data_IF_297447273276
#
_entry.id   IF_297447273276
#
_cell.length_a   1.000
_cell.length_b   1.000
_cell.length_c   1.000
_cell.angle_alpha   90.00
_cell.angle_beta   90.00
_cell.angle_gamma   90.00
#
_symmetry.space_group_name_H-M   'P 1'
#
loop_
_entity.id
_entity.type
_entity.pdbx_description
1 polymer ?
#
# COMPACT_ATOMS: atom_id res chain seq x y z
N UNK A 1 1.75 14.76 19.96
CA UNK A 1 2.71 15.12 18.69
C UNK A 1 3.50 16.78 19.70
N UNK A 2 3.01 17.81 20.04
CA UNK A 2 3.34 19.14 19.69
C UNK A 2 4.13 19.12 20.87
N UNK A 3 3.57 18.73 22.09
CA UNK A 3 4.85 18.69 23.11
C UNK A 3 6.44 17.32 23.06
N UNK A 4 5.90 16.84 21.99
CA UNK A 4 7.01 16.07 21.79
C UNK A 4 7.96 16.49 20.64
N UNK A 5 7.66 17.25 19.72
CA UNK A 5 8.58 18.11 18.88
C UNK A 5 9.08 18.74 19.51
N UNK A 6 8.35 19.97 20.01
CA UNK A 6 8.75 21.29 20.46
C UNK A 6 9.51 21.27 21.88
N UNK A 7 8.83 20.12 22.86
CA UNK A 7 9.10 20.19 24.31
C UNK A 7 8.47 21.09 24.91
N UNK A 8 8.38 21.09 26.31
CA UNK A 8 7.89 22.32 27.09
C UNK A 8 8.82 22.45 28.28
N UNK A 9 8.11 23.81 29.24
CA UNK A 9 8.41 24.06 30.11
C UNK A 9 7.75 23.30 31.32
N UNK A 10 8.15 23.26 32.99
CA UNK A 10 7.62 23.09 33.84
C UNK A 10 5.88 24.09 34.03
N UNK A 11 5.14 23.63 34.52
CA UNK A 11 3.97 24.16 34.41
C UNK A 11 2.98 24.33 33.04
N UNK A 12 3.67 24.38 32.07
CA UNK A 12 2.90 24.49 30.70
C UNK A 12 1.95 24.08 30.28
N UNK A 13 1.58 23.08 31.22
CA UNK A 13 -0.23 22.21 31.39
C UNK A 13 -0.08 21.34 32.17
N UNK A 14 -1.53 20.82 32.78
CA UNK A 14 -1.83 19.63 33.84
C UNK A 14 -0.90 18.44 33.70
N UNK A 15 0.17 18.29 34.59
CA UNK A 15 1.00 16.84 34.42
C UNK A 15 2.72 17.57 33.98
N UNK A 16 2.49 19.03 33.19
CA UNK A 16 3.91 18.94 33.14
C UNK A 16 4.69 19.79 34.16
N UNK A 17 5.02 18.56 35.01
CA UNK A 17 5.86 18.46 36.53
C UNK A 17 7.55 19.03 36.11
N UNK A 18 7.87 19.02 34.87
CA UNK A 18 9.17 19.15 34.72
C UNK A 18 9.49 19.80 33.46
N UNK A 19 10.66 20.11 33.00
CA UNK A 19 11.12 20.77 31.71
C UNK A 19 11.24 19.38 30.98
N UNK A 20 10.66 19.63 29.25
CA UNK A 20 11.36 18.34 28.68
C UNK A 20 11.69 19.02 27.16
N UNK A 21 12.44 18.54 27.17
CA UNK A 21 13.28 18.73 25.80
C UNK A 21 12.68 18.01 24.72
N UNK A 22 12.35 18.60 23.19
CA UNK A 22 11.76 18.26 22.23
C UNK A 22 12.97 17.57 21.19
N UNK A 23 12.04 16.82 19.91
CA UNK A 23 12.42 16.05 18.87
C UNK A 23 13.66 16.95 18.46
N UNK A 24 13.23 18.58 18.04
CA UNK A 24 14.09 19.50 17.40
C UNK A 24 15.33 19.93 18.28
N UNK A 25 15.22 19.99 19.73
CA UNK A 25 16.45 19.83 20.32
C UNK A 25 17.44 18.30 20.61
N UNK A 26 16.75 17.47 20.62
CA UNK A 26 17.68 16.07 20.58
C UNK A 26 18.59 16.06 19.48
N UNK A 27 17.55 16.50 18.28
CA UNK A 27 17.91 16.44 16.77
C UNK A 27 19.13 17.56 16.64
N UNK A 28 19.58 18.27 17.51
CA UNK A 28 20.40 19.36 16.95
C UNK A 28 21.77 19.03 16.70
N UNK A 29 22.38 19.52 15.38
CA UNK A 29 23.31 18.85 14.75
C UNK A 29 23.39 17.63 14.17
N UNK A 30 22.05 17.08 13.85
CA UNK A 30 21.88 16.02 13.09
C UNK A 30 20.57 16.33 12.14
N UNK A 31 20.31 15.01 12.49
CA UNK A 31 18.90 14.99 11.31
C UNK A 31 17.37 14.38 11.87
N UNK A 32 16.50 14.96 11.56
CA UNK A 32 14.64 14.42 11.66
C UNK A 32 14.53 13.99 10.87
N UNK A 33 13.73 12.92 10.71
CA UNK A 33 12.90 12.56 10.09
C UNK A 33 11.20 12.09 10.22
N UNK A 34 10.22 13.44 9.54
CA UNK A 34 8.92 12.91 9.96
C UNK A 34 8.19 12.72 8.82
N UNK A 35 7.62 11.33 9.36
CA UNK A 35 6.75 10.78 8.70
C UNK A 35 5.52 11.20 8.29
N UNK A 36 4.49 10.91 7.35
CA UNK A 36 2.96 11.42 7.43
C UNK A 36 2.81 12.79 7.47
N UNK A 37 4.10 13.87 7.05
CA UNK A 37 3.72 15.10 7.19
C UNK A 37 2.73 15.99 6.51
N UNK A 38 1.51 15.64 5.79
CA UNK A 38 0.45 15.51 5.35
C UNK A 38 -0.46 15.47 6.59
N UNK A 39 -0.29 14.40 7.42
CA UNK A 39 -1.20 14.70 8.59
C UNK A 39 -0.74 15.51 9.61
N UNK A 40 -0.21 16.57 9.62
CA UNK A 40 0.23 17.46 10.97
C UNK A 40 -0.91 18.20 11.07
N UNK A 41 -1.23 18.49 12.38
CA UNK A 41 -2.43 19.38 12.44
C UNK A 41 -1.95 20.99 12.01
N UNK A 42 -2.80 21.85 11.28
CA UNK A 42 -2.59 23.15 10.79
C UNK A 42 -1.42 23.90 11.60
N UNK A 43 -1.84 24.09 12.85
CA UNK A 43 -1.43 25.05 13.57
C UNK A 43 0.09 24.53 13.98
N UNK A 44 0.83 23.53 13.97
CA UNK A 44 1.95 22.20 14.41
C UNK A 44 2.98 22.93 12.57
N UNK A 45 1.90 23.23 11.13
CA UNK A 45 2.18 23.62 10.05
C UNK A 45 3.21 25.03 10.27
N UNK A 46 2.57 25.47 10.92
CA UNK A 46 3.35 27.03 10.94
C UNK A 46 4.44 27.15 12.33
N UNK A 47 4.42 26.51 13.11
CA UNK A 47 5.69 26.06 14.23
C UNK A 47 6.80 25.74 13.55
N UNK A 48 6.85 24.45 12.19
CA UNK A 48 7.54 23.99 11.45
C UNK A 48 8.04 24.60 10.48
N UNK A 49 7.31 25.28 10.03
CA UNK A 49 7.94 26.61 8.69
C UNK A 49 8.66 27.27 9.63
N UNK A 50 8.93 28.25 10.94
CA UNK A 50 9.34 28.79 11.23
C UNK A 50 10.60 27.97 11.46
N UNK A 51 10.80 26.64 12.35
CA UNK A 51 12.04 25.96 12.02
C UNK A 51 12.73 25.81 10.78
N UNK A 52 12.53 25.56 9.76
CA UNK A 52 12.62 25.42 8.55
C UNK A 52 13.12 26.99 8.11
N UNK A 53 12.69 28.22 8.20
CA UNK A 53 13.19 29.70 8.26
C UNK A 53 13.95 29.99 8.72
N UNK A 54 14.25 30.08 10.09
CA UNK A 54 14.64 30.85 10.59
C UNK A 54 16.03 29.89 11.66
N UNK A 55 15.40 28.29 11.91
CA UNK A 55 15.86 27.92 12.48
C UNK A 55 15.97 27.93 14.38
N UNK A 56 15.11 28.50 14.31
CA UNK A 56 14.16 28.53 16.15
C UNK A 56 12.76 28.09 16.26
N UNK A 57 12.47 27.59 17.04
CA UNK A 57 10.95 27.41 17.79
C UNK A 57 10.92 28.14 19.49
N UNK A 58 9.91 28.04 19.84
CA UNK A 58 9.50 28.35 21.20
C UNK A 58 8.90 26.94 21.87
N UNK A 59 9.25 26.90 22.80
CA UNK A 59 8.99 25.52 24.04
C UNK A 59 7.59 25.80 24.08
N UNK A 60 6.69 24.90 24.04
CA UNK A 60 5.17 25.34 25.21
C UNK A 60 5.64 25.29 26.73
N UNK A 61 4.62 26.68 26.75
CA UNK A 61 4.94 27.87 28.07
C UNK A 61 6.11 28.10 28.31
N UNK A 62 6.83 28.43 27.26
CA UNK A 62 7.99 29.41 27.16
C UNK A 62 7.75 30.71 26.26
N UNK A 63 9.03 31.67 26.63
CA UNK A 63 8.68 32.73 25.80
C UNK A 63 9.79 33.15 24.74
N UNK A 64 11.39 32.11 25.37
CA UNK A 64 12.57 32.48 24.86
C UNK A 64 12.57 31.67 23.69
N UNK A 65 12.91 32.15 22.29
CA UNK A 65 13.28 31.05 21.56
C UNK A 65 14.34 29.77 22.04
N UNK A 66 14.65 28.78 20.97
CA UNK A 66 14.99 28.07 21.02
C UNK A 66 15.86 27.86 19.69
N UNK A 67 16.94 27.88 19.43
CA UNK A 67 17.61 27.73 18.18
C UNK A 67 18.58 26.42 18.29
N UNK A 68 18.16 25.90 17.16
CA UNK A 68 18.25 24.54 16.45
C UNK A 68 18.94 24.81 15.22
N UNK A 69 20.05 23.74 14.67
CA UNK A 69 20.98 23.75 13.53
C UNK A 69 20.13 21.83 13.13
N UNK A 70 19.38 21.59 12.30
CA UNK A 70 18.77 20.16 12.11
C UNK A 70 18.35 19.92 10.42
N UNK A 71 18.90 18.89 10.02
CA UNK A 71 18.44 18.78 8.94
C UNK A 71 17.52 17.94 8.79
N UNK A 72 15.65 18.59 7.90
CA UNK A 72 14.77 17.72 8.09
C UNK A 72 14.25 17.13 7.04
N UNK A 73 14.24 15.69 6.25
CA UNK A 73 13.52 14.61 5.82
C UNK A 73 11.93 14.37 6.22
N UNK A 74 11.81 14.43 5.54
CA UNK A 74 9.84 14.50 5.55
C UNK A 74 9.40 13.44 4.41
N UNK A 75 8.55 12.34 5.09
CA UNK A 75 7.51 11.54 4.15
C UNK A 75 6.00 12.07 3.94
N UNK A 76 5.53 11.51 3.04
CA UNK A 76 3.77 11.32 3.02
C UNK A 76 3.76 10.80 1.67
N UNK A 77 2.27 9.83 2.12
CA UNK A 77 1.15 9.21 1.35
C UNK A 77 0.06 10.28 0.52
N UNK A 78 0.21 11.38 1.18
CA UNK A 78 -0.87 12.10 0.49
C UNK A 78 -0.36 12.96 -0.84
N UNK A 79 -1.47 13.75 -1.55
CA UNK A 79 -1.20 14.86 -2.41
C UNK A 79 -0.81 16.16 -1.77
N UNK A 80 -0.28 16.88 -1.69
CA UNK A 80 -0.02 17.68 -0.71
C UNK A 80 -0.23 19.14 -1.55
N UNK A 81 -0.40 19.11 -2.92
CA UNK A 81 -1.35 20.45 -3.47
C UNK A 81 -2.64 20.48 -3.23
N UNK A 82 -3.35 18.54 -3.14
CA UNK A 82 -4.94 18.64 -2.82
C UNK A 82 -5.14 18.72 -1.35
N UNK A 83 -4.44 18.98 -0.60
CA UNK A 83 -4.21 19.23 0.99
C UNK A 83 -4.18 20.75 1.18
N UNK A 84 -3.63 20.92 0.07
CA UNK A 84 -3.56 23.05 0.02
C UNK A 84 -4.76 23.52 -0.42
N UNK A 85 -5.28 23.14 -1.12
CA UNK A 85 -6.47 23.02 -2.23
C UNK A 85 -7.71 23.32 -1.35
N UNK A 86 -7.86 22.06 -0.57
CA UNK A 86 -8.77 22.11 0.51
C UNK A 86 -8.68 22.70 1.76
N UNK A 87 -7.70 23.38 1.69
CA UNK A 87 -7.17 24.35 3.17
C UNK A 87 -6.22 23.42 4.35
N UNK A 88 -6.23 22.02 4.06
CA UNK A 88 -5.39 21.55 5.42
C UNK A 88 -4.05 20.94 5.35
N UNK A 89 -3.11 21.88 3.96
CA UNK A 89 -2.26 21.97 4.48
C UNK A 89 -1.53 23.56 3.84
N UNK A 90 -0.53 23.77 4.00
CA UNK A 90 0.11 25.41 4.30
C UNK A 90 1.01 25.55 2.61
N UNK A 91 0.92 26.02 2.16
CA UNK A 91 1.69 26.30 0.89
C UNK A 91 3.11 26.61 0.96
N UNK A 92 3.07 28.11 1.60
CA UNK A 92 4.47 28.18 2.67
C UNK A 92 5.19 27.30 2.71
N UNK A 93 4.61 26.57 3.60
CA UNK A 93 5.30 25.14 4.03
C UNK A 93 5.64 24.27 3.06
N UNK A 94 4.88 23.98 2.23
CA UNK A 94 4.64 22.95 0.99
C UNK A 94 5.90 22.98 0.06
N UNK A 95 6.41 24.51 -0.29
CA UNK A 95 7.23 25.13 -0.86
C UNK A 95 8.50 24.60 -0.19
N UNK A 96 8.74 24.98 0.98
CA UNK A 96 9.63 25.11 1.88
C UNK A 96 10.78 23.65 1.89
N UNK A 97 9.11 22.63 1.97
CA UNK A 97 9.48 21.23 2.37
C UNK A 97 10.18 20.32 0.94
N UNK A 98 9.39 20.89 -0.25
CA UNK A 98 9.42 20.42 -1.37
C UNK A 98 10.77 21.17 -2.64
N UNK A 99 11.75 21.36 -2.00
CA UNK A 99 13.09 21.85 -2.42
C UNK A 99 13.84 20.69 -2.62
N UNK A 100 13.59 19.56 -2.90
CA UNK A 100 14.20 18.39 -3.35
C UNK A 100 12.96 17.03 -3.43
N UNK A 101 12.54 16.62 -4.24
CA UNK A 101 11.44 15.73 -3.85
C UNK A 101 12.16 14.62 -4.55
N UNK A 102 11.50 13.20 -3.70
CA UNK A 102 11.83 11.79 -4.64
C UNK A 102 10.60 10.99 -4.44
N UNK A 103 9.99 10.50 -5.58
CA UNK A 103 8.59 10.15 -5.70
C UNK A 103 9.34 8.99 -5.56
N UNK A 104 8.44 7.81 -4.71
CA UNK A 104 8.87 6.87 -4.48
C UNK A 104 7.73 5.60 -5.56
N UNK A 105 7.69 4.93 -6.52
CA UNK A 105 7.34 4.65 -7.39
C UNK A 105 6.25 3.44 -6.42
N UNK A 106 5.45 2.63 -6.78
CA UNK A 106 4.45 1.76 -6.04
C UNK A 106 5.09 0.35 -6.41
N UNK A 107 5.19 -0.98 -5.99
CA UNK A 107 5.54 -1.57 -5.97
C UNK A 107 5.27 -2.62 -7.22
N UNK A 108 4.08 -2.23 -7.74
CA UNK A 108 3.57 -2.94 -8.62
C UNK A 108 4.49 -2.61 -10.18
N UNK A 109 4.51 -1.49 -9.97
CA UNK A 109 5.90 -0.42 -10.95
C UNK A 109 7.11 -1.15 -11.02
N UNK A 110 7.39 -2.01 -9.94
CA UNK A 110 9.21 -2.50 -9.52
C UNK A 110 8.81 -3.73 -9.88
N UNK A 111 8.45 -4.53 -10.52
CA UNK A 111 8.15 -5.74 -10.52
C UNK A 111 9.49 -6.47 -9.97
N UNK A 112 10.95 -5.93 -11.30
CA UNK A 112 12.04 -6.53 -10.41
C UNK A 112 12.18 -6.95 -9.15
N UNK A 113 11.71 -5.86 -8.64
CA UNK A 113 12.37 -5.81 -7.60
C UNK A 113 11.44 -6.85 -6.33
N UNK A 114 10.29 -7.31 -6.92
CA UNK A 114 9.45 -8.28 -5.99
C UNK A 114 10.06 -9.47 -5.56
N UNK A 115 10.71 -9.64 -6.86
CA UNK A 115 11.61 -11.36 -6.56
C UNK A 115 12.77 -11.31 -5.36
N UNK A 116 13.77 -10.50 -5.36
CA UNK A 116 14.61 -9.85 -4.22
C UNK A 116 13.84 -9.56 -2.65
N UNK A 117 12.79 -9.15 -3.02
CA UNK A 117 12.44 -8.83 -1.50
C UNK A 117 11.43 -10.25 -1.04
N UNK A 118 10.95 -11.04 -2.05
CA UNK A 118 10.55 -12.18 -1.52
C UNK A 118 11.56 -12.79 -1.25
N UNK A 119 12.55 -13.34 -1.67
CA UNK A 119 13.98 -13.84 -0.87
C UNK A 119 14.39 -13.25 0.58
N UNK A 120 14.40 -11.97 0.36
CA UNK A 120 15.46 -11.42 1.89
C UNK A 120 13.90 -11.27 2.82
N UNK A 121 12.37 -11.33 2.37
CA UNK A 121 12.00 -11.50 3.77
C UNK A 121 11.47 -13.33 3.81
N UNK A 122 11.57 -13.99 3.26
CA UNK A 122 11.97 -15.24 3.18
C UNK A 122 12.60 -15.96 4.21
N UNK A 123 14.05 -15.19 4.02
CA UNK A 123 15.11 -15.59 4.87
C UNK A 123 14.74 -15.31 6.07
N UNK A 124 14.58 -13.48 6.23
CA UNK A 124 14.01 -13.05 7.40
C UNK A 124 13.30 -13.84 8.30
N UNK A 125 11.87 -14.48 7.66
CA UNK A 125 11.30 -15.49 8.28
C UNK A 125 11.53 -16.76 8.69
N UNK A 126 12.45 -17.33 7.90
CA UNK A 126 12.89 -19.16 8.10
C UNK A 126 13.47 -18.84 9.28
N UNK A 127 14.33 -17.77 9.61
CA UNK A 127 15.82 -18.01 10.49
C UNK A 127 14.79 -17.73 11.88
N UNK A 128 13.66 -16.40 11.96
CA UNK A 128 13.02 -16.25 12.92
C UNK A 128 12.06 -17.72 13.66
N UNK A 129 11.94 -18.16 12.36
CA UNK A 129 10.73 -19.37 13.09
C UNK A 129 11.88 -20.68 13.12
N UNK A 130 13.23 -20.47 12.77
CA UNK A 130 13.95 -21.70 13.20
C UNK A 130 13.41 -23.15 12.03
N UNK A 131 12.87 -22.32 10.78
CA UNK A 131 12.53 -23.61 9.64
C UNK A 131 13.73 -23.65 8.52
N UNK A 132 14.12 -24.65 7.91
CA UNK A 132 14.10 -25.00 6.91
C UNK A 132 13.57 -24.74 6.09
N UNK A 133 12.99 -23.27 5.08
CA UNK A 133 12.68 -23.32 4.31
C UNK A 133 13.41 -23.46 2.47
N UNK A 134 13.40 -23.84 1.60
CA UNK A 134 14.16 -24.14 0.71
C UNK A 134 14.03 -22.87 -0.38
N UNK A 135 12.99 -22.07 -0.48
CA UNK A 135 12.86 -20.96 -1.39
C UNK A 135 10.94 -21.14 -1.83
N UNK A 136 10.86 -20.34 -3.13
CA UNK A 136 9.49 -20.39 -3.42
C UNK A 136 9.67 -20.97 -4.96
N UNK A 137 8.40 -21.22 -5.05
CA UNK A 137 8.32 -22.11 -6.30
C UNK A 137 7.91 -21.06 -7.36
N UNK A 138 8.50 -21.28 -8.67
CA UNK A 138 8.53 -19.91 -10.11
C UNK A 138 6.41 -20.03 -10.17
N UNK A 139 5.83 -20.60 -9.62
CA UNK A 139 4.44 -20.07 -9.94
C UNK A 139 4.17 -19.36 -9.05
N UNK A 140 4.47 -19.41 -7.56
CA UNK A 140 4.41 -18.18 -6.90
C UNK A 140 4.89 -16.82 -6.96
N UNK A 141 6.36 -17.03 -7.60
CA UNK A 141 6.85 -15.91 -8.19
C UNK A 141 6.12 -14.92 -8.84
N UNK A 142 5.54 -16.05 -9.64
CA UNK A 142 5.07 -15.34 -10.70
C UNK A 142 3.79 -14.73 -10.54
N UNK A 143 2.98 -15.58 -9.40
CA UNK A 143 1.85 -14.32 -8.64
C UNK A 143 1.84 -13.68 -8.11
N UNK A 144 3.28 -13.52 -7.25
CA UNK A 144 3.60 -12.12 -6.62
C UNK A 144 3.83 -10.74 -7.88
N UNK A 145 4.18 -11.28 -8.74
CA UNK A 145 5.13 -10.69 -9.80
C UNK A 145 3.87 -9.28 -10.45
N UNK A 146 2.99 -10.46 -10.42
CA UNK A 146 1.59 -9.95 -11.72
C UNK A 146 0.16 -9.44 -10.34
N UNK A 147 0.33 -9.59 -8.59
CA UNK A 147 -0.12 -9.20 -8.01
C UNK A 147 -0.39 -7.49 -7.92
N UNK A 148 -1.61 -6.61 -7.28
CA UNK A 148 -1.65 -5.07 -7.71
C UNK A 148 -0.90 -4.51 -6.55
N UNK A 149 -0.43 -5.57 -5.56
CA UNK A 149 0.29 -4.67 -4.00
C UNK A 149 -0.29 -3.50 -3.63
N UNK A 150 -1.54 -3.45 -3.49
CA UNK A 150 -2.23 -1.97 -2.50
C UNK A 150 -1.30 -1.20 -1.57
N UNK A 151 -1.34 -2.53 -0.58
CA UNK A 151 -0.22 -1.92 0.31
C UNK A 151 1.22 -2.52 0.31
N UNK A 152 1.64 -2.34 -0.84
CA UNK A 152 2.98 -2.10 -1.11
C UNK A 152 3.51 -3.26 -0.41
N UNK A 153 4.94 -2.83 -0.60
CA UNK A 153 6.26 -3.62 0.39
C UNK A 153 5.62 -4.23 2.37
N UNK A 154 5.00 -3.44 2.59
CA UNK A 154 4.37 -3.99 3.70
C UNK A 154 3.41 -5.12 3.65
N UNK A 155 2.40 -4.82 2.64
CA UNK A 155 1.74 -6.23 2.05
C UNK A 155 2.42 -7.46 1.84
N UNK A 156 3.31 -7.28 0.67
CA UNK A 156 4.39 -8.58 0.08
C UNK A 156 5.43 -9.09 1.55
N UNK A 157 5.15 -8.47 2.50
CA UNK A 157 6.15 -8.75 3.56
C UNK A 157 5.24 -9.57 4.52
N UNK A 158 4.11 -9.08 4.66
CA UNK A 158 2.90 -10.09 5.27
C UNK A 158 2.62 -11.21 4.77
N UNK A 159 2.29 -11.18 3.15
CA UNK A 159 2.28 -12.80 2.69
C UNK A 159 3.24 -13.28 2.38
N UNK A 160 4.56 -12.84 2.75
CA UNK A 160 5.47 -14.01 2.87
C UNK A 160 5.90 -14.34 4.30
N UNK A 161 5.68 -13.78 5.54
CA UNK A 161 5.67 -14.03 6.31
C UNK A 161 4.64 -15.09 6.80
N UNK A 162 3.29 -14.59 6.57
CA UNK A 162 2.12 -16.00 6.59
C UNK A 162 2.65 -17.12 5.78
N UNK A 163 2.65 -17.46 4.85
CA UNK A 163 3.29 -18.40 4.00
C UNK A 163 4.54 -19.06 4.39
N UNK A 164 5.31 -18.56 5.06
CA UNK A 164 6.58 -19.11 6.16
C UNK A 164 5.80 -19.77 7.12
N UNK A 165 5.00 -19.62 8.18
CA UNK A 165 4.53 -20.13 8.80
C UNK A 165 3.86 -21.61 8.89
N UNK A 166 3.08 -21.55 7.21
CA UNK A 166 2.40 -22.46 6.93
C UNK A 166 3.49 -23.66 6.20
N UNK A 167 3.75 -23.44 5.40
CA UNK A 167 4.91 -24.31 4.44
C UNK A 167 5.53 -25.35 4.97
N UNK A 168 6.34 -26.21 4.64
CA UNK A 168 6.85 -26.72 5.49
C UNK A 168 8.50 -26.77 5.10
N UNK A 169 8.54 -26.91 4.14
CA UNK A 169 9.63 -26.93 3.01
C UNK A 169 10.26 -25.74 1.81
N UNK A 170 9.15 -25.61 1.16
CA UNK A 170 8.90 -24.72 0.22
C UNK A 170 7.59 -23.97 0.04
N UNK A 171 7.64 -22.58 -0.37
CA UNK A 171 6.50 -22.16 -0.41
C UNK A 171 5.61 -22.46 -1.62
N UNK A 172 4.90 -22.73 -1.52
CA UNK A 172 4.04 -22.77 -2.83
C UNK A 172 2.34 -22.43 -3.35
N UNK A 173 1.90 -22.98 -4.57
CA UNK A 173 0.56 -22.32 -4.39
C UNK A 173 -0.22 -22.44 -2.98
N UNK A 174 -0.51 -23.44 -2.42
CA UNK A 174 -1.51 -23.88 -1.57
C UNK A 174 -1.52 -22.77 -0.21
N UNK A 175 -0.14 -22.49 -0.21
CA UNK A 175 0.33 -22.00 1.22
C UNK A 175 -0.28 -19.88 0.66
N UNK A 176 -0.43 -19.78 -0.15
CA UNK A 176 -0.71 -18.11 -0.67
C UNK A 176 -2.30 -18.09 -0.10
N UNK A 177 -2.38 -16.86 0.26
CA UNK A 177 -3.30 -15.91 0.95
C UNK A 177 -4.44 -16.58 -0.38
N UNK A 178 -5.79 -16.82 -0.19
CA UNK A 178 -6.75 -17.29 -1.11
C UNK A 178 -7.17 -16.15 -2.22
N UNK A 179 -6.93 -14.51 -1.84
CA UNK A 179 -7.22 -13.65 -2.82
C UNK A 179 -5.90 -14.05 -4.04
N UNK A 180 -5.14 -13.97 -3.61
CA UNK A 180 -3.54 -14.73 -4.30
C UNK A 180 -3.84 -15.68 -5.06
N UNK A 181 -4.78 -16.52 -4.60
CA UNK A 181 -5.23 -18.11 -5.23
C UNK A 181 -5.79 -17.28 -6.11
N UNK A 182 -6.85 -16.77 -5.88
CA UNK A 182 -8.43 -16.34 -6.93
C UNK A 182 -7.96 -15.78 -8.04
N UNK A 183 -6.85 -14.38 -7.97
CA UNK A 183 -5.95 -14.06 -8.85
C UNK A 183 -5.73 -14.33 -10.18
N UNK A 184 -5.39 -16.11 -10.19
CA UNK A 184 -4.85 -16.74 -11.02
C UNK A 184 -6.13 -17.41 -11.90
N UNK A 185 -7.42 -17.74 -11.21
CA UNK A 185 -8.59 -17.99 -12.06
C UNK A 185 -9.30 -16.66 -12.79
N UNK A 186 -9.22 -15.38 -12.01
CA UNK A 186 -9.27 -14.78 -13.04
C UNK A 186 -8.44 -14.15 -13.92
N UNK A 187 -7.56 -14.65 -14.46
CA UNK A 187 -6.35 -14.18 -15.56
C UNK A 187 -6.89 -15.13 -16.47
N UNK A 188 -8.22 -15.37 -16.95
CA UNK A 188 -8.59 -15.39 -18.46
C UNK A 188 -8.36 -13.34 -18.25
N UNK A 189 -7.71 -13.63 -20.06
CA UNK A 189 -7.29 -12.33 -20.26
C UNK A 189 -8.66 -11.65 -20.19
N UNK A 190 -9.01 -10.65 -19.53
CA UNK A 190 -10.17 -9.71 -19.63
C UNK A 190 -9.21 -8.98 -20.56
N UNK A 191 -9.62 -9.05 -21.88
CA UNK A 191 -9.90 -8.41 -23.05
C UNK A 191 -11.27 -7.70 -22.66
N UNK A 192 -11.17 -6.77 -21.96
CA UNK A 192 -12.16 -4.59 -21.99
C UNK A 192 -12.71 -4.98 -23.07
N UNK A 193 -13.60 -6.27 -23.86
CA UNK A 193 -14.63 -6.19 -25.04
C UNK A 193 -15.52 -5.59 -24.34
N UNK A 194 -15.78 -4.23 -25.03
CA UNK A 194 -16.99 -3.13 -24.68
C UNK A 194 -18.27 -3.66 -25.45
N UNK A 195 -17.47 -4.69 -26.38
CA UNK A 195 -18.57 -5.60 -27.33
C UNK A 195 -19.81 -6.50 -26.61
N UNK A 196 -20.82 -5.99 -26.47
CA UNK A 196 -21.93 -6.86 -25.99
C UNK A 196 -21.69 -8.55 -25.79
N UNK A 197 -21.77 -8.43 -27.61
CA UNK A 197 -21.00 -9.83 -27.98
C UNK A 197 -20.19 -11.01 -27.87
N UNK A 198 -19.05 -10.32 -27.07
CA UNK A 198 -18.18 -10.60 -26.48
C UNK A 198 -18.38 -11.30 -24.97
N UNK A 199 -19.05 -10.71 -24.19
CA UNK A 199 -19.86 -10.54 -22.90
C UNK A 199 -20.59 -11.68 -22.88
N UNK A 200 -21.36 -11.52 -23.87
CA UNK A 200 -22.39 -12.86 -23.92
C UNK A 200 -21.83 -13.91 -24.22
N UNK A 201 -20.95 -13.86 -24.88
CA UNK A 201 -19.98 -15.23 -25.42
C UNK A 201 -19.53 -15.69 -24.31
N UNK A 202 -18.52 -14.92 -23.37
CA UNK A 202 -17.97 -15.52 -22.33
C UNK A 202 -19.06 -15.44 -20.86
N UNK A 203 -20.06 -14.95 -21.23
CA UNK A 203 -21.36 -15.24 -20.32
C UNK A 203 -21.31 -16.58 -20.16
N UNK A 204 -22.23 -17.31 -21.64
CA UNK A 204 -23.00 -18.52 -21.67
C UNK A 204 -21.91 -19.58 -21.37
N UNK A 205 -20.36 -19.13 -22.18
CA UNK A 205 -19.65 -20.32 -22.23
C UNK A 205 -19.57 -20.69 -20.48
N UNK A 206 -19.49 -19.51 -19.35
CA UNK A 206 -19.32 -19.92 -17.95
C UNK A 206 -20.39 -20.35 -17.47
N UNK A 207 -21.56 -20.16 -17.96
CA UNK A 207 -22.95 -20.71 -17.58
C UNK A 207 -22.82 -22.47 -18.28
N UNK A 208 -22.00 -22.90 -19.20
CA UNK A 208 -22.43 -24.11 -19.51
C UNK A 208 -21.45 -24.73 -19.06
N UNK A 209 -19.94 -24.60 -18.88
CA UNK A 209 -19.00 -24.99 -18.11
C UNK A 209 -19.51 -25.34 -16.72
N UNK A 210 -20.09 -24.84 -16.33
CA UNK A 210 -20.74 -24.84 -14.40
C UNK A 210 -22.15 -25.85 -14.24
N UNK A 211 -22.69 -26.01 -15.63
CA UNK A 211 -23.62 -26.95 -15.38
C UNK A 211 -23.48 -28.20 -16.28
N UNK A 212 -21.97 -28.43 -16.74
CA UNK A 212 -21.01 -29.75 -16.98
C UNK A 212 -21.54 -29.90 -18.44
N UNK A 213 -21.76 -28.58 -19.78
CA UNK A 213 -23.00 -28.78 -20.77
C UNK A 213 -24.08 -29.23 -20.55
N UNK A 214 -24.83 -29.37 -19.84
CA UNK A 214 -26.16 -29.58 -19.36
C UNK A 214 -27.32 -28.24 -20.04
N UNK A 215 -27.46 -28.25 -21.17
CA UNK A 215 -27.80 -26.84 -21.88
C UNK A 215 -29.24 -26.72 -21.38
N UNK A 216 -30.45 -27.11 -21.27
CA UNK A 216 -31.41 -26.76 -20.76
C UNK A 216 -30.96 -26.09 -19.21
N UNK A 217 -30.38 -27.05 -18.11
CA UNK A 217 -29.94 -26.22 -17.37
C UNK A 217 -29.48 -24.78 -17.49
N UNK A 218 -28.57 -24.82 -18.45
CA UNK A 218 -27.85 -23.15 -18.73
C UNK A 218 -29.01 -22.22 -19.30
N UNK A 219 -29.85 -22.79 -19.93
CA UNK A 219 -31.15 -21.75 -20.77
C UNK A 219 -31.50 -21.42 -19.59
N UNK A 220 -32.13 -22.20 -18.48
CA UNK A 220 -33.16 -21.50 -17.39
C UNK A 220 -32.01 -21.12 -16.37
N UNK A 221 -31.10 -21.02 -16.56
CA UNK A 221 -29.63 -20.00 -15.49
C UNK A 221 -29.90 -18.53 -16.13
N UNK A 222 -30.01 -18.95 -17.63
CA UNK A 222 -29.50 -17.94 -18.23
C UNK A 222 -30.69 -16.52 -18.21
N UNK A 223 -31.80 -17.70 -18.30
CA UNK A 223 -33.55 -16.46 -18.19
C UNK A 223 -33.25 -16.50 -19.67
N UNK A 224 -33.29 -17.70 -20.68
CA UNK A 224 -33.53 -17.71 -22.10
C UNK A 224 -34.30 -18.33 -22.60
N UNK A 225 -34.91 -18.53 -23.69
CA UNK A 225 -35.06 -19.74 -24.13
C UNK A 225 -34.45 -20.74 -24.93
N UNK A 226 -34.88 -21.66 -24.73
CA UNK A 226 -33.37 -23.38 -25.32
C UNK A 226 -33.17 -23.02 -26.28
N UNK A 227 -34.05 -22.19 -27.55
CA UNK A 227 -33.86 -22.26 -28.66
C UNK A 227 -32.56 -21.14 -29.25
N UNK A 228 -33.00 -20.02 -28.27
CA UNK A 228 -31.90 -19.14 -28.36
C UNK A 228 -30.51 -19.50 -27.89
N UNK A 229 -30.54 -19.98 -26.76
CA UNK A 229 -29.61 -20.66 -26.60
C UNK A 229 -28.66 -20.94 -27.49
N UNK A 230 -29.30 -22.16 -28.07
CA UNK A 230 -28.89 -23.40 -29.52
C UNK A 230 -27.91 -22.05 -30.00
N UNK A 231 -29.16 -21.04 -30.74
CA UNK A 231 -28.57 -20.36 -32.05
C UNK A 231 -27.43 -19.14 -31.74
N UNK A 232 -26.81 -19.17 -30.27
CA UNK A 232 -26.08 -18.34 -29.31
C UNK A 232 -24.35 -18.97 -29.12
N UNK A 233 -24.68 -20.58 -29.14
CA UNK A 233 -23.91 -21.47 -29.16
C UNK A 233 -23.47 -21.72 -30.66
N UNK A 234 -23.87 -21.91 -31.15
CA UNK A 234 -23.82 -22.12 -32.85
C UNK A 234 -22.89 -20.31 -33.40
N UNK A 235 -23.81 -19.54 -33.29
CA UNK A 235 -23.41 -18.08 -33.89
C UNK A 235 -22.02 -18.00 -33.14
N UNK A 236 -21.69 -18.12 -31.70
CA UNK A 236 -20.42 -17.42 -30.94
C UNK A 236 -19.28 -18.91 -30.88
N UNK A 237 -19.60 -19.74 -31.71
CA UNK A 237 -18.50 -21.20 -31.95
C UNK A 237 -18.41 -21.61 -30.64
N UNK A 238 -18.94 -21.55 -29.55
CA UNK A 238 -19.21 -22.06 -28.44
C UNK A 238 -18.79 -24.01 -28.36
N UNK A 239 -17.09 -24.17 -28.23
CA UNK A 239 -17.35 -25.71 -27.98
C UNK A 239 -17.56 -26.03 -26.86
N UNK A 240 -18.75 -27.19 -26.43
CA UNK A 240 -19.29 -27.29 -25.27
C UNK A 240 -19.15 -29.17 -25.19
#
# INVERSE_FOLDING_TARGET
MESELFGYKAGAFTGALRDKKGLFEVANHGTIFLDEIGEMAFDLQARLLRVLETGEYIKIGDTKPTKVDVRIISATNRDLKKEIDNGNFREDLYFRLSVFQISLPPLRERKDDIESLSYMFLDKFANQLKKKITGITPEVLDILKNAKWKGNVRELRNVIERCSIVCEVQITFEDLPLDLQRSKSDVAPEKDSFELAEIERMHITKVLQYTNGNKTEAARLLKIGLATLYRKIEAYKINV
#
